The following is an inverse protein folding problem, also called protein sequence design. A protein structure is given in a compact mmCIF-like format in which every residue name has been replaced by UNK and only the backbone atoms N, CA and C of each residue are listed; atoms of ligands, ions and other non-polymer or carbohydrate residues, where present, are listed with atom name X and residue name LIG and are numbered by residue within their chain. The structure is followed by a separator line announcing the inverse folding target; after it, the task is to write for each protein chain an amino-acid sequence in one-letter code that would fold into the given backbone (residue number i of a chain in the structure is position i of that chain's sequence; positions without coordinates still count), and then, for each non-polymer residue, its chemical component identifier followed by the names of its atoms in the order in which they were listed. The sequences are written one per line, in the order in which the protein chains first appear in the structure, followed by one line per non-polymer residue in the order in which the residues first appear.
data_IF_620324466788
#
_entry.id   IF_620324466788
#
_cell.length_a   1.000
_cell.length_b   1.000
_cell.length_c   1.000
_cell.angle_alpha   90.00
_cell.angle_beta   90.00
_cell.angle_gamma   90.00
#
_symmetry.space_group_name_H-M   'P 1'
#
loop_
_entity.id
_entity.type
_entity.pdbx_description
1 polymer ?
#
# COMPACT_ATOMS: atom_id res chain seq x y z
N UNK A 1 -13.06 13.08 3.90
CA UNK A 1 -14.10 13.14 2.66
C UNK A 1 -15.01 13.98 2.70
N UNK A 2 -15.35 14.82 2.65
CA UNK A 2 -16.43 15.18 1.97
C UNK A 2 -15.99 15.75 0.24
N UNK A 3 -17.54 14.63 -0.44
CA UNK A 3 -17.48 14.77 -1.71
C UNK A 3 -17.50 16.52 -2.19
N UNK A 4 -16.52 17.86 -1.88
CA UNK A 4 -16.85 18.88 -2.33
C UNK A 4 -16.95 18.85 -4.15
N UNK A 5 -17.76 19.05 -4.38
CA UNK A 5 -18.22 19.19 -5.88
C UNK A 5 -17.20 20.85 -6.56
N UNK A 6 -16.06 20.11 -6.83
CA UNK A 6 -15.26 21.90 -7.12
C UNK A 6 -15.89 22.08 -8.60
N UNK A 7 -16.22 23.64 -8.63
CA UNK A 7 -16.83 24.23 -9.75
C UNK A 7 -16.58 24.24 -11.13
N UNK A 8 -17.43 23.41 -11.82
CA UNK A 8 -16.78 22.98 -13.32
C UNK A 8 -15.88 24.20 -14.09
N UNK A 9 -16.50 25.43 -13.97
CA UNK A 9 -15.56 26.45 -14.66
C UNK A 9 -14.25 26.59 -13.92
N UNK A 10 -13.85 26.36 -12.97
CA UNK A 10 -12.58 25.95 -12.04
C UNK A 10 -11.86 24.93 -12.69
N UNK A 11 -12.48 23.88 -12.97
CA UNK A 11 -11.96 22.72 -13.34
C UNK A 11 -11.58 22.57 -15.29
N UNK A 12 -12.60 23.38 -15.51
CA UNK A 12 -12.39 24.00 -17.45
C UNK A 12 -10.57 24.74 -17.57
N UNK A 13 -9.88 25.16 -16.49
CA UNK A 13 -8.44 25.85 -17.17
C UNK A 13 -7.65 24.53 -16.34
N UNK A 14 -7.67 23.24 -16.47
CA UNK A 14 -6.83 22.46 -15.78
C UNK A 14 -7.08 21.06 -16.53
N UNK A 15 -6.54 20.30 -16.96
CA UNK A 15 -6.14 18.84 -17.58
C UNK A 15 -6.72 18.34 -16.24
N UNK A 16 -7.35 17.02 -15.86
CA UNK A 16 -7.48 16.37 -14.81
C UNK A 16 -7.46 14.75 -15.29
N UNK A 17 -6.09 13.81 -14.37
CA UNK A 17 -5.65 13.22 -14.63
C UNK A 17 -6.52 11.97 -13.36
N UNK A 18 -6.98 10.90 -13.82
CA UNK A 18 -7.25 9.55 -13.01
C UNK A 18 -6.40 8.88 -13.30
N UNK A 19 -5.73 8.66 -11.81
CA UNK A 19 -4.42 7.36 -11.42
C UNK A 19 -5.54 6.36 -10.90
N UNK A 20 -5.80 5.54 -11.53
CA UNK A 20 -6.47 4.31 -11.16
C UNK A 20 -4.91 3.04 -9.97
N UNK A 21 -5.19 2.57 -9.18
CA UNK A 21 -4.30 2.01 -7.95
C UNK A 21 -3.83 0.96 -9.05
N UNK A 22 -2.63 0.99 -8.53
CA UNK A 22 -1.75 0.08 -9.14
C UNK A 22 -2.15 -1.46 -9.24
N UNK A 23 -1.79 -2.59 -9.75
CA UNK A 23 -2.63 -4.13 -9.23
C UNK A 23 -1.93 -4.85 -8.16
N UNK A 24 -2.35 -6.15 -8.17
CA UNK A 24 -1.98 -6.79 -6.85
C UNK A 24 -0.26 -7.09 -7.34
N UNK A 25 -0.49 -7.70 -8.35
CA UNK A 25 0.94 -8.13 -9.33
C UNK A 25 1.82 -7.08 -9.25
N UNK A 26 1.38 -5.68 -9.57
CA UNK A 26 2.55 -4.87 -9.47
C UNK A 26 2.94 -4.39 -8.23
N UNK A 27 1.96 -4.51 -7.02
CA UNK A 27 2.29 -4.18 -5.39
C UNK A 27 3.41 -5.23 -5.18
N UNK A 28 2.67 -6.14 -5.40
CA UNK A 28 3.88 -7.77 -4.93
C UNK A 28 5.51 -7.10 -5.55
N UNK A 29 5.40 -7.02 -7.11
CA UNK A 29 6.81 -6.76 -7.64
C UNK A 29 7.61 -5.41 -6.99
N UNK A 30 7.00 -4.68 -6.68
CA UNK A 30 7.35 -3.30 -6.78
C UNK A 30 7.88 -3.49 -4.97
N UNK A 31 7.12 -4.13 -3.86
CA UNK A 31 7.42 -4.59 -2.58
C UNK A 31 8.56 -5.23 -2.34
N UNK A 32 8.17 -6.10 -3.04
CA UNK A 32 9.29 -7.58 -3.11
C UNK A 32 10.68 -6.92 -3.72
N UNK A 33 11.20 -6.16 -5.01
CA UNK A 33 12.13 -6.43 -4.88
C UNK A 33 12.57 -4.75 -3.95
N UNK A 34 12.10 -4.19 -3.42
CA UNK A 34 12.19 -3.25 -2.37
C UNK A 34 13.15 -3.93 -1.01
N UNK A 35 12.80 -4.83 -0.62
CA UNK A 35 12.78 -5.53 0.72
C UNK A 35 13.42 -6.46 -0.02
N UNK A 36 13.96 -7.50 -0.86
CA UNK A 36 14.49 -8.34 -2.00
C UNK A 36 16.18 -7.54 -1.72
N UNK A 37 16.15 -6.51 -1.92
CA UNK A 37 17.05 -5.21 -2.17
C UNK A 37 17.97 -4.94 -0.44
N UNK A 38 17.41 -4.86 0.61
CA UNK A 38 17.05 -4.14 1.59
C UNK A 38 18.06 -5.46 1.92
N UNK A 39 18.03 -6.41 1.79
CA UNK A 39 17.92 -7.91 2.92
C UNK A 39 19.66 -7.94 2.09
N UNK A 40 19.98 -7.96 1.19
CA UNK A 40 21.07 -8.32 0.49
C UNK A 40 22.14 -9.16 1.54
N UNK A 41 22.69 -8.05 2.67
CA UNK A 41 23.26 -7.98 3.77
C UNK A 41 23.12 -9.19 4.59
N UNK A 42 21.54 -9.74 4.81
CA UNK A 42 20.89 -10.49 5.40
C UNK A 42 21.49 -11.56 5.51
N UNK A 43 21.40 -12.61 6.61
CA UNK A 43 21.38 -14.38 6.33
C UNK A 43 20.14 -14.88 5.22
N UNK A 44 21.05 -15.85 4.50
CA UNK A 44 20.23 -16.49 2.82
C UNK A 44 18.74 -16.75 3.69
N UNK A 45 18.59 -17.51 4.95
CA UNK A 45 16.83 -17.66 5.57
C UNK A 45 16.46 -16.35 5.15
N UNK A 46 16.88 -15.28 5.86
CA UNK A 46 15.73 -14.28 5.69
C UNK A 46 15.62 -13.60 4.24
N UNK A 47 16.60 -13.59 3.28
CA UNK A 47 15.82 -13.40 1.68
C UNK A 47 15.27 -14.30 1.59
N UNK A 48 15.67 -15.75 1.61
CA UNK A 48 14.28 -16.71 0.73
C UNK A 48 12.51 -15.98 1.22
N UNK A 49 12.67 -15.62 2.78
CA UNK A 49 11.45 -15.82 2.96
C UNK A 49 10.68 -14.34 2.97
N UNK A 50 11.41 -13.70 1.77
CA UNK A 50 10.71 -11.64 1.33
C UNK A 50 9.52 -11.98 1.01
N UNK A 51 9.62 -13.17 -0.17
CA UNK A 51 8.34 -12.89 -1.28
C UNK A 51 6.92 -13.47 -0.52
N UNK A 52 7.40 -14.36 0.64
CA UNK A 52 6.53 -14.76 1.27
C UNK A 52 5.80 -14.09 1.93
N UNK A 53 6.78 -13.00 2.79
CA UNK A 53 6.13 -12.18 3.57
C UNK A 53 5.55 -11.04 2.63
N UNK A 54 6.00 -10.50 1.54
CA UNK A 54 4.96 -9.54 0.63
C UNK A 54 3.64 -10.39 0.01
N UNK A 55 3.29 -11.73 -0.14
CA UNK A 55 2.20 -12.07 -0.09
C UNK A 55 1.62 -12.18 0.71
N UNK A 56 1.87 -12.58 1.80
CA UNK A 56 1.04 -12.82 2.66
C UNK A 56 0.26 -11.20 3.19
N UNK A 57 1.42 -9.94 3.12
CA UNK A 57 1.12 -8.85 4.17
C UNK A 57 0.13 -8.46 2.40
N UNK A 58 -0.25 -8.49 1.76
CA UNK A 58 -0.94 -7.93 0.60
C UNK A 58 -2.45 -8.46 0.93
N UNK A 59 -2.38 -9.95 1.20
CA UNK A 59 -3.74 -10.57 1.35
C UNK A 59 -4.21 -10.01 2.40
N UNK A 60 -3.66 -10.14 3.52
CA UNK A 60 -4.08 -9.39 4.80
C UNK A 60 -4.14 -8.35 4.59
N UNK A 61 -4.13 -7.04 3.65
CA UNK A 61 -4.34 -5.86 3.52
C UNK A 61 -5.38 -5.83 2.68
N UNK A 62 -5.36 -6.88 1.55
CA UNK A 62 -7.47 -7.55 1.11
C UNK A 62 -8.42 -7.74 1.91
N UNK A 63 -7.94 -8.60 2.79
CA UNK A 63 -8.92 -8.71 4.58
C UNK A 63 -9.18 -7.65 5.18
N UNK A 64 -8.38 -7.08 5.36
CA UNK A 64 -8.56 -5.74 6.07
C UNK A 64 -10.02 -5.15 5.75
N UNK A 65 -9.27 -4.37 4.28
CA UNK A 65 -10.99 -3.41 3.38
C UNK A 65 -11.75 -4.17 3.17
N UNK A 66 -11.97 -6.06 3.15
CA UNK A 66 -12.80 -6.80 3.63
C UNK A 66 -13.60 -6.40 4.75
N UNK A 67 -13.32 -6.42 5.47
CA UNK A 67 -13.75 -6.84 7.05
C UNK A 67 -13.48 -5.21 7.97
N UNK A 68 -12.97 -4.63 7.35
CA UNK A 68 -13.06 -2.99 8.21
C UNK A 68 -13.54 -1.83 7.56
N UNK A 69 -14.87 -2.24 6.90
CA UNK A 69 -15.78 -0.86 6.28
C UNK A 69 -15.89 0.03 7.20
N UNK A 70 -15.81 1.15 6.84
CA UNK A 70 -16.33 2.38 7.32
C UNK A 70 -17.42 2.40 7.95
N UNK A 71 -17.95 2.73 8.97
CA UNK A 71 -19.59 2.33 9.37
C UNK A 71 -19.82 4.19 10.32
N UNK A 72 -20.78 4.41 10.38
CA UNK A 72 -21.34 5.25 11.12
C UNK A 72 -20.38 5.90 12.11
N UNK A 73 -20.22 4.65 13.35
CA UNK A 73 -19.67 4.19 14.60
C UNK A 73 -18.12 4.27 14.33
N UNK A 74 -17.95 3.84 13.50
CA UNK A 74 -16.46 3.24 13.08
C UNK A 74 -15.56 3.71 11.74
N UNK A 75 -15.98 5.41 11.56
CA UNK A 75 -15.60 5.74 10.19
C UNK A 75 -13.96 5.87 10.18
N UNK A 76 -13.49 6.02 11.20
CA UNK A 76 -11.66 5.92 10.97
C UNK A 76 -11.10 4.35 10.11
N UNK A 77 -11.84 3.33 10.35
CA UNK A 77 -11.25 2.40 9.24
C UNK A 77 -11.53 3.38 7.86
N UNK A 78 -10.40 3.73 7.49
CA UNK A 78 -9.48 4.13 6.47
C UNK A 78 -8.39 3.24 6.51
N UNK A 79 -8.34 2.45 5.16
CA UNK A 79 -7.02 1.84 4.49
C UNK A 79 -6.98 2.34 3.33
N UNK A 80 -5.65 2.81 2.70
CA UNK A 80 -4.98 2.83 1.71
C UNK A 80 -3.64 2.22 1.91
N UNK A 81 -3.14 2.77 0.26
CA UNK A 81 -1.64 2.04 0.16
C UNK A 81 -0.30 2.86 0.76
N UNK A 82 -0.71 3.84 1.33
CA UNK A 82 -0.25 4.58 2.46
C UNK A 82 0.37 3.69 3.40
N UNK A 83 -0.80 2.68 3.95
CA UNK A 83 -0.28 2.02 5.09
C UNK A 83 0.77 0.75 4.94
N UNK A 84 0.38 0.06 3.82
CA UNK A 84 1.30 -0.73 3.24
C UNK A 84 2.86 -0.14 2.92
N UNK A 85 2.85 0.73 2.53
CA UNK A 85 3.89 1.32 2.42
C UNK A 85 5.04 1.63 3.43
N UNK A 86 4.04 2.25 5.00
CA UNK A 86 4.81 2.58 6.40
C UNK A 86 5.34 0.82 6.38
N UNK A 87 4.31 -0.11 6.37
CA UNK A 87 4.56 -1.25 7.15
C UNK A 87 6.12 -1.72 6.23
N UNK A 88 6.27 -1.30 5.08
CA UNK A 88 7.05 -1.59 3.95
C UNK A 88 8.94 -0.91 4.48
N UNK A 89 8.50 0.68 4.98
CA UNK A 89 9.43 1.70 5.57
C UNK A 89 9.93 0.76 7.06
N UNK A 90 8.88 0.80 7.71
CA UNK A 90 9.48 0.32 8.70
C UNK A 90 10.48 -0.83 8.79
N UNK A 91 10.01 -2.02 7.92
CA UNK A 91 10.74 -2.92 7.77
C UNK A 91 11.98 -2.59 6.72
N UNK A 92 12.56 -1.57 6.46
CA UNK A 92 14.14 -1.51 5.80
C UNK A 92 14.49 -0.30 6.68
N UNK A 93 14.21 -0.06 8.25
CA UNK A 93 14.82 0.28 9.44
C UNK A 93 15.92 -0.73 9.93
N UNK A 94 15.65 -2.39 9.30
CA UNK A 94 16.28 -2.91 10.22
C UNK A 94 17.72 -3.20 10.23
N UNK A 95 18.33 -3.47 10.75
CA UNK A 95 19.84 -4.05 10.63
C UNK A 95 19.74 -5.32 10.12
N UNK A 96 21.46 -5.85 9.69
CA UNK A 96 21.32 -7.43 8.87
C UNK A 96 22.04 -7.62 10.73
#
# INVERSE_FOLDING_TARGET
GSNNNIDPRFISHFSIFYISSPSRESLFRIFSIILQHHVITFPIEIQEIIPNIIKYTLQIYDDILRLFVPTSTKFYYIFSLRDLSRIIQSLLQTTP
#
